data_IF_103270911510
#
_entry.id   IF_103270911510
#
_cell.length_a   1.000
_cell.length_b   1.000
_cell.length_c   1.000
_cell.angle_alpha   90.00
_cell.angle_beta   90.00
_cell.angle_gamma   90.00
#
_symmetry.space_group_name_H-M   'P 1'
#
loop_
_entity.id
_entity.type
_entity.pdbx_description
1 polymer ?
#
# COMPACT_ATOMS: atom_id res chain seq x y z
N UNK A 1 24.90 18.20 17.73
CA UNK A 1 23.48 17.68 16.95
C UNK A 1 24.11 16.49 15.80
N UNK A 2 23.10 15.49 15.85
CA UNK A 2 23.83 14.38 14.98
C UNK A 2 23.66 15.26 13.18
N UNK A 3 24.37 14.91 13.23
CA UNK A 3 24.22 15.86 11.22
C UNK A 3 24.05 14.29 10.85
N UNK A 4 23.55 12.75 11.02
CA UNK A 4 23.15 11.82 10.64
C UNK A 4 21.99 11.82 9.74
N UNK A 5 21.71 11.57 8.60
CA UNK A 5 20.56 11.53 8.12
C UNK A 5 19.58 10.27 8.88
N UNK A 6 18.43 10.89 8.88
CA UNK A 6 17.13 9.72 9.41
C UNK A 6 16.51 9.75 8.31
N UNK A 7 16.43 8.41 7.20
CA UNK A 7 15.61 8.51 6.17
C UNK A 7 14.06 7.84 6.61
N UNK A 8 13.25 8.27 6.23
CA UNK A 8 11.92 7.46 6.71
C UNK A 8 11.40 6.93 4.98
N UNK A 9 10.33 5.59 5.95
CA UNK A 9 9.84 4.82 4.84
C UNK A 9 8.82 5.66 4.26
N UNK A 10 8.70 5.68 2.98
CA UNK A 10 7.92 6.08 2.67
C UNK A 10 5.93 5.89 1.94
N UNK A 11 6.06 5.50 0.70
CA UNK A 11 5.14 4.05 0.32
C UNK A 11 5.84 2.92 -0.16
N UNK A 12 5.40 1.76 -0.16
CA UNK A 12 5.84 0.70 -0.58
C UNK A 12 4.55 -0.19 -1.33
N UNK A 13 5.15 -0.52 -2.65
CA UNK A 13 4.93 -1.39 -3.89
C UNK A 13 5.32 -2.57 -2.71
N UNK A 14 4.17 -3.42 -2.98
CA UNK A 14 3.93 -5.13 -2.91
C UNK A 14 3.51 -5.65 -4.67
N UNK A 15 4.79 -6.77 -4.59
CA UNK A 15 4.09 -7.49 -5.76
C UNK A 15 3.35 -8.93 -5.05
N UNK A 16 2.12 -9.06 -5.62
CA UNK A 16 1.35 -10.17 -5.15
C UNK A 16 1.09 -11.16 -6.09
N UNK A 17 0.74 -12.50 -5.21
CA UNK A 17 0.00 -13.54 -6.28
C UNK A 17 -1.51 -13.77 -6.38
N UNK A 18 -1.87 -13.16 -4.93
CA UNK A 18 -3.45 -13.40 -5.09
C UNK A 18 -4.20 -12.29 -4.19
N UNK A 19 -4.92 -11.67 -4.94
CA UNK A 19 -5.11 -10.26 -4.62
C UNK A 19 -6.17 -9.86 -3.66
N UNK A 20 -7.45 -11.37 -3.78
CA UNK A 20 -8.25 -10.97 -2.58
C UNK A 20 -7.82 -11.67 -1.16
N UNK A 21 -6.63 -12.75 -1.36
CA UNK A 21 -6.26 -12.66 -0.15
C UNK A 21 -5.52 -12.04 0.44
N UNK A 22 -4.86 -10.94 0.14
CA UNK A 22 -3.66 -10.30 0.25
C UNK A 22 -4.47 -8.94 0.92
N UNK A 23 -6.00 -8.35 -0.12
CA UNK A 23 -6.88 -7.70 0.48
C UNK A 23 -7.36 -7.70 1.45
N UNK A 24 -7.68 -8.88 2.04
CA UNK A 24 -8.22 -9.35 3.32
C UNK A 24 -7.01 -9.44 4.42
N UNK A 25 -5.97 -9.79 4.35
CA UNK A 25 -5.17 -10.18 4.93
C UNK A 25 -4.69 -8.37 5.58
N UNK A 26 -4.38 -8.01 4.66
CA UNK A 26 -4.26 -6.18 4.72
C UNK A 26 -5.45 -5.52 5.38
N UNK A 27 -6.78 -5.50 5.25
CA UNK A 27 -7.93 -5.05 6.23
C UNK A 27 -8.41 -5.68 7.35
N UNK A 28 -8.70 -7.14 7.22
CA UNK A 28 -9.09 -7.42 8.65
C UNK A 28 -7.90 -7.79 9.63
N UNK A 29 -6.90 -8.39 9.01
CA UNK A 29 -6.15 -8.48 9.94
C UNK A 29 -4.93 -7.24 10.75
N UNK A 30 -4.58 -6.38 9.56
CA UNK A 30 -3.58 -5.60 9.72
C UNK A 30 -4.41 -4.06 9.93
N UNK A 31 -5.54 -3.95 9.82
CA UNK A 31 -6.08 -3.25 9.88
C UNK A 31 -6.51 -1.46 8.69
N UNK A 32 -5.63 -2.13 7.59
CA UNK A 32 -5.75 -1.09 6.48
C UNK A 32 -7.31 -0.84 6.18
N UNK A 33 -7.47 0.42 4.93
CA UNK A 33 -8.31 0.90 4.34
C UNK A 33 -7.88 0.69 3.59
N UNK A 34 -8.94 0.50 2.22
CA UNK A 34 -8.63 0.73 0.76
C UNK A 34 -8.87 2.15 0.14
N UNK A 35 -8.04 2.90 -0.09
CA UNK A 35 -8.34 4.09 -0.25
C UNK A 35 -8.71 4.50 -1.59
N UNK A 36 -8.39 3.56 -2.52
CA UNK A 36 -8.48 3.94 -4.22
C UNK A 36 -8.06 2.28 -4.73
N UNK A 37 -8.58 2.21 -5.84
CA UNK A 37 -8.04 0.72 -6.58
C UNK A 37 -8.15 1.51 -8.24
N UNK A 38 -7.28 0.73 -8.85
CA UNK A 38 -7.75 0.74 -10.51
C UNK A 38 -6.91 -0.53 -11.14
N UNK A 39 -6.45 -0.24 -12.56
CA UNK A 39 -5.67 -1.32 -13.19
C UNK A 39 -4.62 -0.38 -13.16
N UNK A 40 -3.37 -1.19 -13.18
CA UNK A 40 -2.01 -0.68 -13.64
C UNK A 40 -1.74 0.09 -14.78
N UNK A 41 -1.31 1.30 -15.29
CA UNK A 41 -1.47 1.97 -16.61
C UNK A 41 -0.50 1.11 -17.37
N UNK A 42 0.73 0.32 -17.16
CA UNK A 42 1.13 -0.60 -18.36
C UNK A 42 1.24 -1.98 -18.65
N UNK A 43 0.48 -2.40 -17.00
CA UNK A 43 0.36 -3.79 -17.11
C UNK A 43 -1.07 -4.47 -16.97
N UNK A 44 -2.11 -3.82 -16.68
CA UNK A 44 -3.71 -3.49 -16.78
C UNK A 44 -3.68 -4.65 -15.29
N UNK A 45 -2.83 -4.79 -14.29
CA UNK A 45 -2.85 -5.57 -13.09
C UNK A 45 -3.50 -4.90 -12.12
N UNK A 46 -4.90 -5.12 -11.33
CA UNK A 46 -5.07 -4.40 -10.67
C UNK A 46 -4.12 -3.89 -9.10
N UNK A 47 -4.92 -3.03 -9.33
CA UNK A 47 -3.16 -2.43 -7.61
C UNK A 47 -4.84 -2.05 -7.08
N UNK A 48 -4.14 -1.94 -5.32
CA UNK A 48 -5.08 -1.72 -4.27
C UNK A 48 -4.38 -0.90 -3.85
N UNK A 49 -4.61 0.41 -3.42
CA UNK A 49 -3.88 1.35 -2.23
C UNK A 49 -4.43 1.39 -1.52
N UNK A 50 -3.72 1.32 0.09
CA UNK A 50 -4.03 1.35 1.33
C UNK A 50 -3.35 2.10 2.38
N UNK A 51 -4.10 2.74 3.21
CA UNK A 51 -3.85 3.52 4.52
C UNK A 51 -4.26 2.89 5.53
N UNK A 52 -4.04 3.50 6.73
CA UNK A 52 -4.07 3.42 8.31
C UNK A 52 -4.46 4.64 8.61
N UNK A 53 -3.55 6.09 7.91
CA UNK A 53 -4.06 7.35 8.49
C UNK A 53 -4.61 7.85 7.11
N UNK A 54 -5.54 8.44 7.75
CA UNK A 54 -6.58 9.20 6.70
C UNK A 54 -6.37 10.44 6.00
N UNK A 55 -5.04 10.83 6.91
CA UNK A 55 -4.55 12.38 5.97
C UNK A 55 -3.43 11.96 5.01
N UNK A 56 -2.90 10.24 4.63
CA UNK A 56 -2.05 10.05 4.02
C UNK A 56 -3.04 8.92 2.73
N UNK A 57 -2.58 9.55 1.22
CA UNK A 57 -3.46 9.09 0.44
C UNK A 57 -3.09 7.18 -0.01
N UNK A 58 -1.75 6.76 0.72
CA UNK A 58 -1.70 5.29 0.91
C UNK A 58 -0.48 5.30 1.61
N UNK A 59 0.19 4.10 2.41
CA UNK A 59 1.10 3.74 2.54
C UNK A 59 1.76 2.38 1.96
N UNK A 60 1.27 1.45 2.05
CA UNK A 60 0.74 0.35 1.09
C UNK A 60 0.28 0.35 -0.38
N UNK A 61 1.02 0.08 -1.70
CA UNK A 61 -0.08 -0.18 -2.98
C UNK A 61 0.67 -1.95 -3.08
N UNK A 62 -0.59 -2.83 -3.18
CA UNK A 62 -0.78 -3.65 -3.92
C UNK A 62 -0.61 -4.13 -5.26
N UNK A 63 -0.26 -5.03 -5.78
CA UNK A 63 0.27 -4.95 -7.40
C UNK A 63 1.00 -6.32 -8.10
#
# INVERSE_FOLDING_TARGET
MSTQPKPRIGHIGLSIRDADKMKDFYTRVMGFTVTDHGPHPITSCPMMFLSTNPEEHHEIVLI
#
